data_IF_933462578389
#
_entry.id   IF_933462578389
#
_cell.length_a   1.000
_cell.length_b   1.000
_cell.length_c   1.000
_cell.angle_alpha   90.00
_cell.angle_beta   90.00
_cell.angle_gamma   90.00
#
_symmetry.space_group_name_H-M   'P 1'
#
loop_
_entity.id
_entity.type
_entity.pdbx_description
1 polymer ?
#
# COMPACT_ATOMS: atom_id res chain seq x y z
N UNK A 1 9.06 -16.31 8.22
CA UNK A 1 8.67 -15.67 7.17
C UNK A 1 9.11 -14.48 6.40
N UNK A 2 9.27 -14.72 5.23
CA UNK A 2 10.64 -14.20 4.42
C UNK A 2 9.72 -12.70 4.17
N UNK A 3 10.89 -12.01 4.42
CA UNK A 3 10.45 -10.08 4.47
C UNK A 3 9.80 -9.25 3.28
N UNK A 4 9.82 -10.29 2.15
CA UNK A 4 9.57 -10.04 0.73
C UNK A 4 7.77 -10.44 1.23
N UNK A 5 7.70 -11.41 1.59
CA UNK A 5 5.98 -12.10 2.01
C UNK A 5 5.51 -11.34 3.00
N UNK A 6 6.16 -10.30 3.71
CA UNK A 6 5.05 -9.73 4.29
C UNK A 6 4.81 -7.93 4.08
N UNK A 7 5.90 -7.50 2.99
CA UNK A 7 5.79 -6.68 2.23
C UNK A 7 4.61 -6.74 1.55
N UNK A 8 4.44 -7.95 0.76
CA UNK A 8 3.43 -8.21 -0.25
C UNK A 8 2.05 -8.33 0.37
N UNK A 9 1.82 -8.71 1.66
CA UNK A 9 0.75 -8.75 2.33
C UNK A 9 0.49 -7.55 3.22
N UNK A 10 1.64 -6.67 3.26
CA UNK A 10 1.77 -5.69 3.69
C UNK A 10 0.35 -4.09 2.60
N UNK A 11 1.37 -4.41 1.52
CA UNK A 11 0.51 -3.93 0.60
C UNK A 11 -0.93 -4.07 -0.04
N UNK A 12 -1.22 -5.30 -0.07
CA UNK A 12 -2.81 -6.06 -0.11
C UNK A 12 -3.74 -5.02 0.84
N UNK A 13 -2.84 -5.45 1.78
CA UNK A 13 -4.11 -4.44 2.99
C UNK A 13 -4.22 -3.19 3.15
N UNK A 14 -3.17 -2.26 2.17
CA UNK A 14 -3.06 -1.22 1.82
C UNK A 14 -4.00 -0.43 0.97
N UNK A 15 -3.59 -1.23 -0.44
CA UNK A 15 -4.81 -1.66 -1.19
C UNK A 15 -6.28 -1.60 -0.79
N UNK A 16 -6.69 -2.51 -0.14
CA UNK A 16 -7.76 -2.52 0.76
C UNK A 16 -8.24 -2.13 1.30
N UNK A 17 -7.52 -1.18 2.29
CA UNK A 17 -7.99 -0.07 3.25
C UNK A 17 -7.99 1.57 2.57
N UNK A 18 -7.51 1.68 1.47
CA UNK A 18 -7.58 2.91 0.73
C UNK A 18 -8.76 2.85 -0.13
N UNK A 19 -9.38 1.39 -1.02
CA UNK A 19 -10.63 1.25 -1.87
C UNK A 19 -11.97 1.59 -1.03
N UNK A 20 -11.33 1.13 0.67
CA UNK A 20 -12.84 0.95 1.88
C UNK A 20 -12.73 2.54 2.14
N UNK A 21 -11.67 3.26 2.58
CA UNK A 21 -11.72 4.71 2.73
C UNK A 21 -12.53 5.65 1.40
N UNK A 22 -12.05 5.23 0.34
CA UNK A 22 -12.34 5.85 -0.67
C UNK A 22 -13.91 5.82 -0.65
N UNK A 23 -14.38 4.59 -1.11
CA UNK A 23 -16.55 4.08 -0.69
C UNK A 23 -16.83 4.89 0.32
N UNK A 24 -16.52 5.09 1.75
CA UNK A 24 -16.87 5.76 2.76
C UNK A 24 -16.60 6.77 2.78
N UNK A 25 -15.08 7.56 2.23
CA UNK A 25 -15.38 8.98 1.86
C UNK A 25 -16.17 9.48 0.97
N UNK A 26 -16.68 8.50 -0.03
CA UNK A 26 -17.72 9.01 -1.11
C UNK A 26 -19.56 9.06 -0.44
N UNK A 27 -19.82 8.38 0.26
CA UNK A 27 -21.09 7.71 0.83
C UNK A 27 -20.98 8.73 1.71
N UNK A 28 -20.25 9.34 2.52
CA UNK A 28 -20.18 10.31 3.56
C UNK A 28 -20.33 11.31 3.06
N UNK A 29 -19.74 11.44 1.86
CA UNK A 29 -19.25 13.42 1.22
C UNK A 29 -18.47 13.97 2.26
N UNK A 30 -17.46 13.07 2.57
CA UNK A 30 -16.54 13.63 3.89
C UNK A 30 -14.93 13.68 2.92
N UNK A 31 -14.26 15.08 2.97
CA UNK A 31 -13.20 14.72 2.18
C UNK A 31 -12.20 14.66 3.11
N UNK A 32 -12.22 14.61 4.05
CA UNK A 32 -11.23 14.28 5.21
C UNK A 32 -10.85 12.53 5.18
N UNK A 33 -11.59 11.89 4.69
CA UNK A 33 -12.18 10.26 4.37
C UNK A 33 -11.53 9.99 3.43
N UNK A 34 -11.50 10.94 2.23
CA UNK A 34 -10.86 10.53 0.31
C UNK A 34 -9.39 11.18 1.05
N UNK A 35 -8.92 12.14 1.77
CA UNK A 35 -7.88 12.45 1.75
C UNK A 35 -6.92 10.98 2.54
N UNK A 36 -7.40 10.66 3.82
CA UNK A 36 -6.88 9.57 4.70
C UNK A 36 -6.97 8.49 3.19
N UNK A 37 -7.72 8.10 2.42
CA UNK A 37 -7.65 7.13 1.31
C UNK A 37 -6.37 7.31 0.55
N UNK A 38 -6.17 8.52 0.20
CA UNK A 38 -4.67 8.92 -0.59
C UNK A 38 -3.49 8.64 0.08
N UNK A 39 -3.53 9.01 1.41
CA UNK A 39 -2.46 8.48 2.32
C UNK A 39 -2.08 7.17 2.33
N UNK A 40 -3.58 6.27 2.42
CA UNK A 40 -3.09 4.96 2.16
C UNK A 40 -2.47 4.19 1.05
N UNK A 41 -2.94 5.16 -0.54
CA UNK A 41 -2.32 4.79 -1.57
C UNK A 41 -1.12 5.01 -1.70
N UNK A 42 -0.65 6.80 -1.51
CA UNK A 42 0.70 6.22 -1.40
C UNK A 42 1.79 5.89 -0.82
N UNK A 43 1.02 5.23 0.60
CA UNK A 43 1.85 3.97 1.23
C UNK A 43 2.04 2.90 0.43
N UNK A 44 1.10 2.43 0.12
CA UNK A 44 1.20 1.49 -1.32
C UNK A 44 1.91 1.41 -2.22
N UNK A 45 2.19 2.24 -3.56
CA UNK A 45 3.11 3.03 -3.77
C UNK A 45 4.07 2.85 -3.81
N UNK A 46 4.52 3.04 -2.14
CA UNK A 46 6.09 3.09 -1.70
C UNK A 46 6.04 1.70 -0.98
N UNK A 47 5.64 0.93 -0.64
CA UNK A 47 5.90 -0.81 -0.64
C UNK A 47 6.02 -1.34 -2.06
N UNK A 48 5.25 -1.10 -2.55
CA UNK A 48 5.37 -1.34 -4.11
C UNK A 48 6.68 -1.50 -4.82
N UNK A 49 7.26 0.19 -4.73
CA UNK A 49 8.51 0.29 -5.37
C UNK A 49 10.40 -0.34 -4.41
N UNK A 50 9.44 -0.58 -3.05
CA UNK A 50 10.06 -1.43 -2.21
C UNK A 50 10.53 -2.66 -2.29
N UNK A 51 9.13 -3.18 -2.70
CA UNK A 51 8.83 -4.86 -3.24
C UNK A 51 9.62 -5.09 -4.71
N UNK A 52 9.72 -4.02 -5.30
CA UNK A 52 10.05 -4.00 -7.07
C UNK A 52 11.82 -3.84 -6.41
N UNK A 53 12.32 -2.84 -6.09
CA UNK A 53 14.08 -2.95 -5.40
C UNK A 53 14.35 -3.73 -4.66
N UNK A 54 13.57 -4.67 -3.96
CA UNK A 54 14.35 -6.09 -3.33
C UNK A 54 14.20 -6.61 -4.72
N UNK A 55 13.05 -6.80 -5.33
CA UNK A 55 13.43 -8.02 -6.43
C UNK A 55 14.41 -7.85 -7.70
N UNK A 56 14.87 -6.36 -7.64
CA UNK A 56 15.49 -5.91 -9.29
C UNK A 56 17.24 -5.86 -8.48
N UNK A 57 17.46 -5.99 -6.83
CA UNK A 57 19.01 -5.83 -6.30
C UNK A 57 19.80 -6.97 -6.67
N UNK A 58 20.48 -6.73 -7.54
CA UNK A 58 21.62 -8.39 -8.19
C UNK A 58 22.32 -8.58 -7.22
N UNK A 59 23.01 -7.44 -5.89
CA UNK A 59 23.90 -7.42 -4.77
C UNK A 59 23.60 -8.38 -3.76
N UNK A 60 21.92 -8.45 -3.47
CA UNK A 60 21.76 -9.12 -2.18
C UNK A 60 21.99 -10.59 -2.33
N UNK A 61 22.90 -10.69 -1.58
CA UNK A 61 22.96 -12.40 -1.16
C UNK A 61 22.29 -13.15 -0.64
N UNK A 62 21.97 -14.51 -0.86
CA UNK A 62 20.95 -15.14 -0.11
C UNK A 62 21.56 -15.02 0.91
#
# INVERSE_FOLDING_TARGET
>A
MSLYQLLKILFFIFVLLAIFFIGLGIYALDTTLILIAVLFATVAVLIGLETKQILANPFRKK
#
